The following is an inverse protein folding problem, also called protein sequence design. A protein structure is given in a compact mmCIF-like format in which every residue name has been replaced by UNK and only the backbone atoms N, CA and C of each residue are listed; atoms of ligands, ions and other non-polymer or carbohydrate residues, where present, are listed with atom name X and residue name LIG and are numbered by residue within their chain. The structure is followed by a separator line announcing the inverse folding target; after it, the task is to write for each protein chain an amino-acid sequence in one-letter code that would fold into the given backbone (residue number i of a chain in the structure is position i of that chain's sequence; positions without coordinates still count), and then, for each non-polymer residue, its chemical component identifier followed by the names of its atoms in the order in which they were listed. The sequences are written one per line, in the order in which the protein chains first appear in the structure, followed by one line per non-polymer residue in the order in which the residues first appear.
data_IF_994821702467
#
_entry.id   IF_994821702467
#
_cell.length_a   1.000
_cell.length_b   1.000
_cell.length_c   1.000
_cell.angle_alpha   90.00
_cell.angle_beta   90.00
_cell.angle_gamma   90.00
#
_symmetry.space_group_name_H-M   'P 1'
#
loop_
_entity.id
_entity.type
_entity.pdbx_description
1 polymer ?
#
# COMPACT_ATOMS: atom_id res chain seq x y z
N UNK A 1 -14.54 -11.64 -9.99
CA UNK A 1 -13.59 -12.24 -8.99
C UNK A 1 -13.65 -10.72 -8.42
N UNK A 2 -13.63 -10.91 -7.22
CA UNK A 2 -14.04 -9.85 -6.19
C UNK A 2 -12.84 -10.11 -5.22
N UNK A 3 -12.54 -8.86 -4.38
CA UNK A 3 -11.46 -8.82 -3.53
C UNK A 3 -12.43 -8.14 -2.28
N UNK A 4 -12.34 -8.19 -1.37
CA UNK A 4 -12.74 -7.49 0.18
C UNK A 4 -11.34 -7.52 0.80
N UNK A 5 -11.25 -6.36 1.71
CA UNK A 5 -9.84 -6.40 2.53
C UNK A 5 -10.23 -5.71 3.66
N UNK A 6 -9.67 -6.30 4.93
CA UNK A 6 -10.05 -5.64 6.65
C UNK A 6 -8.82 -5.70 6.87
N UNK A 7 -8.55 -4.64 7.83
CA UNK A 7 -7.62 -4.59 8.72
C UNK A 7 -7.91 -4.42 10.22
N UNK A 8 -7.30 -5.37 10.75
CA UNK A 8 -7.33 -5.21 12.50
C UNK A 8 -6.40 -5.22 12.79
N UNK A 9 -6.54 -4.41 14.24
CA UNK A 9 -5.28 -4.36 15.07
C UNK A 9 -4.84 -5.79 15.67
N UNK A 10 -3.72 -5.74 15.75
CA UNK A 10 -3.52 -6.84 16.67
C UNK A 10 -1.90 -7.35 17.57
N UNK A 11 -1.92 -8.02 18.27
CA UNK A 11 -0.45 -7.76 19.27
C UNK A 11 0.35 -7.57 18.68
N UNK A 12 0.88 -7.31 17.53
CA UNK A 12 2.26 -7.84 16.90
C UNK A 12 1.92 -6.60 15.45
N UNK A 13 0.85 -5.83 15.71
CA UNK A 13 0.50 -4.77 14.41
C UNK A 13 -0.93 -5.31 13.75
N UNK A 14 -0.81 -3.84 12.88
CA UNK A 14 -2.18 -4.05 12.28
C UNK A 14 -2.15 -5.51 11.46
N UNK A 15 -2.97 -6.11 10.86
CA UNK A 15 -3.41 -7.32 10.04
C UNK A 15 -4.34 -7.46 9.30
N UNK A 16 -3.75 -7.87 7.79
CA UNK A 16 -4.62 -7.13 6.66
C UNK A 16 -4.88 -8.73 6.26
N UNK A 17 -6.36 -8.92 6.19
CA UNK A 17 -7.26 -10.36 5.88
C UNK A 17 -7.68 -9.45 4.53
N UNK A 18 -7.45 -10.08 3.28
CA UNK A 18 -7.90 -10.40 1.73
C UNK A 18 -8.70 -11.67 1.87
N UNK A 19 -10.23 -11.54 1.32
CA UNK A 19 -11.25 -12.70 0.71
C UNK A 19 -11.44 -12.37 -0.60
N UNK A 20 -11.12 -13.37 -1.13
CA UNK A 20 -11.19 -13.69 -2.62
C UNK A 20 -12.60 -14.64 -3.04
N UNK A 21 -13.31 -13.82 -3.64
CA UNK A 21 -14.92 -14.51 -4.25
C UNK A 21 -15.06 -14.62 -5.26
N UNK A 22 -15.50 -16.08 -6.32
CA UNK A 22 -15.57 -15.75 -7.67
C UNK A 22 -16.90 -16.57 -8.01
N UNK A 23 -17.90 -16.88 -8.97
CA UNK A 23 -18.42 -17.72 -9.60
C UNK A 23 -17.94 -19.05 -9.21
N UNK A 24 -18.29 -20.07 -8.99
CA UNK A 24 -18.27 -21.76 -9.08
C UNK A 24 -18.01 -22.29 -10.88
N UNK A 25 -16.70 -22.49 -11.15
CA UNK A 25 -16.20 -22.73 -12.70
C UNK A 25 -16.01 -22.08 -13.47
N UNK A 26 -15.79 -20.20 -12.92
CA UNK A 26 -15.00 -19.52 -14.08
C UNK A 26 -13.45 -19.46 -13.56
N UNK A 27 -12.80 -19.49 -12.68
CA UNK A 27 -11.78 -19.79 -12.29
C UNK A 27 -10.86 -21.08 -11.77
N UNK A 28 -9.90 -21.78 -12.41
CA UNK A 28 -9.36 -22.68 -11.72
C UNK A 28 -9.09 -22.79 -10.40
N UNK A 29 -9.06 -23.48 -9.65
CA UNK A 29 -8.09 -23.34 -8.28
C UNK A 29 -6.80 -23.01 -8.00
N UNK A 30 -5.45 -23.31 -9.26
CA UNK A 30 -4.83 -23.02 -9.17
C UNK A 30 -4.36 -21.71 -10.02
N UNK A 31 -4.87 -21.25 -10.42
CA UNK A 31 -4.65 -19.53 -10.83
C UNK A 31 -5.12 -18.89 -9.66
N UNK A 32 -6.69 -19.02 -8.97
CA UNK A 32 -6.79 -18.57 -8.03
C UNK A 32 -5.30 -18.35 -6.74
N UNK A 33 -4.73 -19.20 -6.42
CA UNK A 33 -3.06 -19.96 -6.06
C UNK A 33 -2.34 -18.72 -6.30
N UNK A 34 -2.01 -18.94 -7.46
CA UNK A 34 -1.35 -18.16 -8.16
C UNK A 34 -1.33 -16.53 -7.92
N UNK A 35 -2.05 -16.16 -8.29
CA UNK A 35 -2.82 -14.49 -8.10
C UNK A 35 -2.98 -14.45 -7.00
N UNK A 36 -2.98 -15.27 -6.13
CA UNK A 36 -2.95 -14.53 -4.07
C UNK A 36 -2.03 -14.73 -3.89
N UNK A 37 -0.44 -15.78 -4.30
CA UNK A 37 0.68 -15.88 -3.85
C UNK A 37 1.62 -14.14 -4.21
N UNK A 38 0.86 -14.33 -5.59
CA UNK A 38 1.51 -12.86 -6.16
C UNK A 38 1.58 -11.59 -5.41
N UNK A 39 -0.05 -11.34 -5.32
CA UNK A 39 -1.01 -10.61 -4.38
C UNK A 39 -0.24 -10.41 -2.91
N UNK A 40 0.35 -11.41 -2.16
CA UNK A 40 0.88 -11.54 -0.92
C UNK A 40 2.41 -11.45 -0.68
N UNK A 41 3.37 -11.53 -2.43
CA UNK A 41 4.30 -11.26 -2.43
C UNK A 41 4.71 -9.62 -2.50
N UNK A 42 3.88 -9.30 -3.43
CA UNK A 42 3.63 -7.30 -3.46
C UNK A 42 3.42 -6.78 -2.54
N UNK A 43 2.32 -7.42 -1.55
CA UNK A 43 1.79 -6.66 -0.61
C UNK A 43 3.44 -6.20 0.38
N UNK A 44 3.81 -7.70 0.81
CA UNK A 44 5.15 -7.74 1.52
C UNK A 44 6.25 -7.11 1.03
N UNK A 45 6.21 -6.80 0.06
CA UNK A 45 6.94 -5.89 -0.50
C UNK A 45 6.56 -4.71 -0.27
N UNK A 46 6.15 -4.11 -0.09
CA UNK A 46 4.94 -2.87 -0.13
C UNK A 46 5.14 -2.15 1.34
N UNK A 47 4.75 -3.35 2.44
CA UNK A 47 5.03 -3.37 4.01
C UNK A 47 6.56 -3.03 4.21
N UNK A 48 7.76 -3.99 3.55
CA UNK A 48 9.05 -3.71 4.04
C UNK A 48 9.74 -2.61 3.18
N UNK A 49 9.21 -2.01 2.38
CA UNK A 49 9.36 -1.10 1.58
C UNK A 49 8.62 0.64 2.47
N UNK A 50 7.87 0.30 3.25
CA UNK A 50 6.77 1.35 4.04
C UNK A 50 7.78 1.37 5.67
N UNK A 51 7.83 0.45 5.94
CA UNK A 51 8.67 -0.04 7.25
C UNK A 51 10.11 0.65 6.96
N UNK A 52 10.68 1.48 5.99
CA UNK A 52 12.36 2.11 5.84
C UNK A 52 12.42 3.44 6.21
N UNK A 53 13.06 3.89 7.08
CA UNK A 53 13.34 5.29 7.70
C UNK A 53 12.96 6.10 6.08
N UNK A 54 12.33 7.30 6.42
CA UNK A 54 12.07 8.20 5.11
C UNK A 54 11.10 7.22 4.14
N UNK A 55 10.31 6.07 4.55
CA UNK A 55 9.23 6.08 3.39
C UNK A 55 8.12 5.92 4.10
N UNK A 56 7.51 6.85 2.68
CA UNK A 56 6.20 7.59 3.37
C UNK A 56 6.45 9.23 3.20
N UNK A 57 5.71 9.60 3.06
CA UNK A 57 5.48 11.36 2.88
C UNK A 57 4.49 11.74 1.93
N UNK A 58 4.38 12.95 1.75
CA UNK A 58 3.65 13.40 0.72
C UNK A 58 3.88 13.24 -0.75
N UNK A 59 2.35 13.28 -1.30
CA UNK A 59 2.76 13.39 -2.39
C UNK A 59 1.45 14.65 -3.18
N UNK A 60 1.91 15.10 -4.44
CA UNK A 60 1.62 16.12 -4.93
C UNK A 60 -0.08 15.59 -4.83
N UNK A 61 -0.95 14.45 -5.37
CA UNK A 61 -2.17 14.44 -4.99
C UNK A 61 -2.82 14.35 -3.73
N UNK A 62 -1.73 14.71 -2.64
CA UNK A 62 -2.32 15.31 -1.15
C UNK A 62 -2.18 16.96 -1.23
N UNK A 63 -1.89 17.52 -2.33
CA UNK A 63 -2.25 18.77 -2.03
C UNK A 63 -3.30 19.13 -3.66
N UNK A 64 -4.31 18.54 -3.97
CA UNK A 64 -5.12 18.81 -5.19
C UNK A 64 -5.44 20.48 -5.56
N UNK A 65 -5.28 21.37 -4.47
CA UNK A 65 -5.56 22.67 -4.71
C UNK A 65 -4.24 23.43 -5.35
N UNK A 66 -2.73 22.77 -5.51
CA UNK A 66 -1.83 23.80 -5.41
C UNK A 66 -1.10 22.53 -6.90
N UNK A 67 -0.44 23.34 -7.65
CA UNK A 67 0.70 22.54 -8.91
C UNK A 67 1.70 22.12 -8.42
N UNK A 68 2.25 21.50 -7.33
CA UNK A 68 3.24 21.18 -7.28
C UNK A 68 3.85 19.46 -7.72
N UNK A 69 5.22 19.79 -8.14
CA UNK A 69 5.95 19.29 -8.61
C UNK A 69 6.62 17.51 -7.35
N UNK A 70 7.11 16.89 -7.62
CA UNK A 70 7.21 16.14 -5.90
C UNK A 70 8.61 16.51 -5.75
N UNK A 71 9.42 17.01 -6.78
CA UNK A 71 10.74 17.92 -5.98
C UNK A 71 10.05 19.35 -5.67
N UNK A 72 9.46 19.95 -5.63
CA UNK A 72 9.29 20.86 -4.87
C UNK A 72 8.95 20.81 -3.37
N UNK A 73 7.79 19.49 -3.57
CA UNK A 73 7.16 18.85 -2.49
C UNK A 73 8.28 18.33 -0.89
N UNK A 74 9.02 17.39 -1.78
CA UNK A 74 10.47 17.40 -1.30
C UNK A 74 11.44 18.73 -0.79
N UNK A 75 11.79 19.69 -1.56
CA UNK A 75 12.30 20.76 -1.02
C UNK A 75 11.57 21.50 0.23
N UNK A 76 10.42 21.47 0.27
CA UNK A 76 9.86 22.01 0.95
C UNK A 76 9.46 21.33 2.66
N UNK A 77 9.69 20.19 2.38
CA UNK A 77 9.62 19.08 3.76
C UNK A 77 11.05 18.96 4.14
N UNK A 78 11.67 19.41 3.63
CA UNK A 78 13.63 19.39 3.71
C UNK A 78 13.40 20.68 4.44
N UNK A 79 13.02 21.91 3.98
CA UNK A 79 13.37 23.05 5.00
C UNK A 79 12.38 23.33 5.90
N UNK A 80 11.27 22.53 6.08
CA UNK A 80 10.72 22.91 7.54
C UNK A 80 11.42 21.61 8.55
N UNK A 81 12.23 20.35 7.83
CA UNK A 81 12.79 19.45 8.94
C UNK A 81 14.21 20.19 9.16
N UNK A 82 14.67 21.08 8.91
CA UNK A 82 15.51 21.49 9.11
C UNK A 82 15.63 23.24 10.39
N UNK A 83 14.09 23.32 10.35
CA UNK A 83 13.55 24.52 11.22
C UNK A 83 13.11 23.65 12.57
N UNK A 84 13.02 23.06 12.98
CA UNK A 84 13.02 21.30 14.08
C UNK A 84 14.38 21.56 14.77
#
# INVERSE_FOLDING_TARGET
LEADGIVEDGPDGPELTVSLSWPAGLLEPDAVRELTDGWVAMLTGLAAQAGRPGAGGHSPSDFPLLSLAQQQLEELEAEIAMED
#
